data_IF_334563865336
#
_entry.id   IF_334563865336
#
_cell.length_a   1.000
_cell.length_b   1.000
_cell.length_c   1.000
_cell.angle_alpha   90.00
_cell.angle_beta   90.00
_cell.angle_gamma   90.00
#
_symmetry.space_group_name_H-M   'P 1'
#
loop_
_entity.id
_entity.type
_entity.pdbx_description
1 polymer ?
#
# COMPACT_ATOMS: atom_id res chain seq x y z
N UNK A 1 7.63 -21.18 -1.32
CA UNK A 1 7.45 -19.85 -2.48
C UNK A 1 8.83 -18.99 -1.70
N UNK A 2 9.35 -17.99 -2.21
CA UNK A 2 10.61 -16.90 -1.45
C UNK A 2 9.21 -16.04 -0.90
N UNK A 3 9.72 -15.62 0.85
CA UNK A 3 8.63 -14.65 1.01
C UNK A 3 9.59 -13.34 0.52
N UNK A 4 8.56 -12.11 0.47
CA UNK A 4 8.87 -11.22 -0.43
C UNK A 4 8.82 -10.23 1.54
N UNK A 5 10.06 -9.38 1.56
CA UNK A 5 10.09 -8.49 2.57
C UNK A 5 9.16 -7.50 2.49
N UNK A 6 8.52 -7.58 3.68
CA UNK A 6 7.17 -6.18 3.98
C UNK A 6 7.70 -5.14 4.15
N UNK A 7 8.00 -4.11 2.94
CA UNK A 7 8.60 -3.37 3.40
C UNK A 7 7.84 -1.70 2.31
N UNK A 8 7.71 -1.10 2.77
CA UNK A 8 6.87 0.39 2.36
C UNK A 8 7.81 0.87 0.93
N UNK A 9 7.34 0.66 -0.34
CA UNK A 9 8.43 1.61 -0.93
C UNK A 9 8.43 2.95 -1.12
N UNK A 10 9.79 3.26 -0.74
CA UNK A 10 10.01 4.33 -1.04
C UNK A 10 10.16 5.23 -2.19
N UNK A 11 9.47 6.45 -2.61
CA UNK A 11 8.93 6.80 -4.19
C UNK A 11 9.77 8.11 -4.26
N UNK A 12 10.87 8.33 -3.55
CA UNK A 12 11.55 9.62 -4.19
C UNK A 12 12.80 8.38 -4.52
N UNK A 13 13.45 9.52 -5.57
CA UNK A 13 14.81 8.28 -6.07
C UNK A 13 15.88 8.29 -4.46
N UNK A 14 15.64 9.16 -3.78
CA UNK A 14 16.98 9.79 -2.93
C UNK A 14 17.07 8.67 -1.60
N UNK A 15 15.66 8.03 -1.13
CA UNK A 15 15.58 7.55 -0.38
C UNK A 15 15.49 6.04 -0.46
N UNK A 16 16.84 5.50 -0.11
CA UNK A 16 16.94 4.43 -0.42
C UNK A 16 16.80 3.64 1.14
N UNK A 17 16.77 2.21 0.93
CA UNK A 17 16.89 1.19 2.03
C UNK A 17 18.03 0.97 2.36
N UNK A 18 18.89 0.50 3.43
CA UNK A 18 20.07 0.32 4.06
C UNK A 18 20.21 -1.25 4.76
N UNK A 19 20.73 -2.20 4.32
CA UNK A 19 20.90 -2.99 4.98
C UNK A 19 22.38 -3.21 5.69
N UNK A 20 22.66 -2.98 6.78
CA UNK A 20 23.85 -2.93 8.09
C UNK A 20 23.98 -4.28 8.66
N UNK A 21 25.05 -4.90 7.97
CA UNK A 21 25.42 -5.97 8.62
C UNK A 21 26.85 -5.88 9.54
N UNK A 22 27.10 -6.15 10.44
CA UNK A 22 28.01 -6.19 12.04
C UNK A 22 28.47 -7.69 12.13
N UNK A 23 29.43 -7.66 11.66
CA UNK A 23 30.50 -9.54 12.20
C UNK A 23 31.50 -8.74 12.74
N UNK A 24 31.88 -10.13 14.06
CA UNK A 24 32.23 -9.97 14.65
C UNK A 24 33.37 -11.12 14.55
N UNK A 25 34.56 -10.64 14.79
CA UNK A 25 35.26 -12.24 14.63
C UNK A 25 35.62 -12.52 16.39
N UNK A 26 36.12 -14.16 16.70
CA UNK A 26 36.80 -14.75 17.58
C UNK A 26 37.92 -14.00 18.74
N UNK A 27 38.18 -13.11 18.24
CA UNK A 27 38.98 -12.10 18.55
C UNK A 27 38.01 -10.64 19.55
N UNK A 28 37.07 -10.34 19.37
CA UNK A 28 35.89 -9.57 19.44
C UNK A 28 36.26 -8.20 18.26
N UNK A 29 36.80 -8.33 17.75
CA UNK A 29 36.84 -7.05 16.03
C UNK A 29 35.54 -7.21 15.10
N UNK A 30 35.18 -6.13 15.31
CA UNK A 30 33.63 -5.81 14.51
C UNK A 30 34.02 -5.06 13.59
N UNK A 31 33.33 -5.40 12.78
CA UNK A 31 33.29 -4.32 11.38
C UNK A 31 31.86 -4.42 11.13
N UNK A 32 31.61 -3.24 10.60
CA UNK A 32 30.12 -2.91 9.76
C UNK A 32 30.11 -2.73 8.64
N UNK A 33 29.11 -3.35 7.19
CA UNK A 33 29.07 -3.27 5.98
C UNK A 33 27.65 -2.72 5.87
N UNK A 34 27.24 -1.35 5.07
CA UNK A 34 26.11 -0.80 5.15
C UNK A 34 25.87 -1.32 3.45
N UNK A 35 24.82 -1.66 3.21
CA UNK A 35 24.32 -1.67 1.55
C UNK A 35 23.16 -1.10 1.17
N UNK A 36 23.02 -0.53 0.34
CA UNK A 36 21.75 0.55 0.23
C UNK A 36 21.04 0.15 -0.91
N UNK A 37 19.58 -0.30 -1.31
CA UNK A 37 18.75 -1.41 -2.24
C UNK A 37 17.60 -0.02 -2.15
N UNK A 38 16.90 0.24 -3.72
CA UNK A 38 15.89 0.17 -3.47
C UNK A 38 14.76 -1.02 -4.03
N UNK A 39 13.81 -0.73 -3.32
CA UNK A 39 12.46 -1.85 -3.31
C UNK A 39 11.01 -1.06 -3.65
N UNK A 40 11.06 -2.07 -4.72
CA UNK A 40 9.36 -2.08 -5.54
C UNK A 40 8.95 -3.13 -4.99
N UNK A 41 7.73 -3.44 -4.76
CA UNK A 41 7.06 -4.49 -4.58
C UNK A 41 6.51 -4.84 -6.11
N UNK A 42 6.53 -6.35 -6.32
CA UNK A 42 5.52 -6.76 -7.83
C UNK A 42 4.02 -6.67 -7.42
N UNK A 43 3.52 -5.54 -7.95
CA UNK A 43 1.72 -5.27 -7.88
C UNK A 43 1.40 -4.12 -7.19
N UNK A 44 2.51 -3.22 -7.09
CA UNK A 44 2.14 -1.74 -5.95
C UNK A 44 1.08 -1.19 -7.20
N UNK A 45 0.08 -0.80 -6.67
CA UNK A 45 -0.67 0.02 -7.07
C UNK A 45 -0.27 1.46 -6.09
N UNK A 46 0.17 2.03 -7.17
CA UNK A 46 0.34 3.63 -7.05
C UNK A 46 -0.50 4.39 -7.48
N UNK A 47 -0.63 5.47 -5.96
CA UNK A 47 -2.27 6.05 -6.21
C UNK A 47 -1.47 7.68 -6.10
N UNK A 48 -1.65 8.69 -6.77
CA UNK A 48 -0.70 10.22 -6.66
C UNK A 48 -1.72 10.81 -5.79
N UNK A 49 -1.52 11.60 -4.85
CA UNK A 49 -1.97 12.47 -4.35
C UNK A 49 -3.82 12.84 -4.50
N UNK A 50 -3.82 11.74 -3.96
CA UNK A 50 -5.69 12.02 -3.60
C UNK A 50 -6.20 13.72 -2.48
N UNK A 51 -6.14 14.35 -3.23
CA UNK A 51 -6.82 15.60 -2.74
C UNK A 51 -8.14 15.28 -2.32
N UNK A 52 -8.42 14.70 -0.75
CA UNK A 52 -10.00 15.14 -0.55
C UNK A 52 -10.71 15.87 0.57
N UNK A 53 -11.78 15.94 0.49
CA UNK A 53 -12.40 16.60 1.84
C UNK A 53 -12.37 15.91 2.98
N UNK A 54 -12.04 16.21 3.90
CA UNK A 54 -11.79 15.35 5.32
C UNK A 54 -13.04 15.12 6.00
N UNK A 55 -13.56 14.28 5.33
CA UNK A 55 -14.51 13.40 5.62
C UNK A 55 -14.55 11.63 5.66
N UNK A 56 -15.33 11.27 6.60
CA UNK A 56 -14.92 9.77 7.03
C UNK A 56 -15.89 9.08 6.02
N UNK A 57 -16.52 9.20 4.84
CA UNK A 57 -17.07 8.52 4.20
C UNK A 57 -17.06 8.70 2.44
N UNK A 58 -17.36 7.97 1.91
CA UNK A 58 -17.21 7.89 0.40
C UNK A 58 -18.04 9.04 -0.07
N UNK A 59 -17.49 10.08 -0.62
CA UNK A 59 -18.52 11.67 -1.14
C UNK A 59 -18.52 10.58 -3.09
N UNK A 60 -19.41 11.00 -3.42
CA UNK A 60 -19.69 10.28 -4.53
C UNK A 60 -20.59 11.62 -5.47
N UNK A 61 -20.59 11.55 -6.47
CA UNK A 61 -20.87 12.71 -7.37
C UNK A 61 -22.60 12.33 -7.80
N UNK A 62 -23.43 13.23 -8.24
CA UNK A 62 -24.72 12.40 -8.39
C UNK A 62 -24.89 10.96 -9.08
N UNK A 63 -23.82 10.82 -10.22
CA UNK A 63 -24.03 9.56 -10.92
C UNK A 63 -23.31 8.26 -10.00
N UNK A 64 -23.06 8.59 -8.94
CA UNK A 64 -22.72 7.78 -7.73
C UNK A 64 -21.58 7.45 -8.13
N UNK A 65 -20.19 7.60 -9.14
CA UNK A 65 -18.98 7.72 -8.91
C UNK A 65 -18.42 7.95 -7.49
N UNK A 66 -17.81 7.46 -6.80
CA UNK A 66 -16.51 8.28 -5.72
C UNK A 66 -15.66 9.63 -6.38
N UNK A 67 -15.48 10.35 -5.29
CA UNK A 67 -14.38 12.03 -5.70
C UNK A 67 -13.14 10.92 -6.06
N UNK A 68 -13.14 10.44 -5.07
CA UNK A 68 -11.51 9.57 -3.92
C UNK A 68 -11.57 8.04 -4.17
N UNK A 69 -11.39 7.75 -5.10
CA UNK A 69 -10.91 6.09 -5.52
C UNK A 69 -9.99 5.99 -6.16
N UNK A 70 -9.43 4.46 -5.80
CA UNK A 70 -8.27 3.59 -6.51
C UNK A 70 -8.94 2.77 -7.47
N UNK A 71 -8.39 3.24 -8.64
CA UNK A 71 -8.96 2.64 -9.75
C UNK A 71 -7.97 1.15 -10.82
N UNK A 72 -8.33 0.40 -10.13
CA UNK A 72 -7.26 -0.88 -10.67
C UNK A 72 -7.75 -1.41 -11.86
N UNK A 73 -6.50 -1.55 -12.55
CA UNK A 73 -6.49 -2.33 -14.13
C UNK A 73 -6.74 -3.69 -13.90
N UNK A 74 -6.99 -3.75 -15.08
CA UNK A 74 -6.96 -5.58 -15.12
C UNK A 74 -5.68 -6.36 -14.51
N UNK A 75 -5.79 -6.86 -13.25
CA UNK A 75 -4.58 -7.47 -12.63
C UNK A 75 -4.29 -9.08 -13.39
N UNK A 76 -3.34 -9.52 -13.55
CA UNK A 76 -2.67 -10.46 -14.12
C UNK A 76 -2.44 -11.40 -13.48
N UNK A 77 -2.21 -12.44 -13.18
CA UNK A 77 -1.48 -13.61 -12.43
C UNK A 77 -0.30 -13.69 -13.17
N UNK A 78 0.80 -14.39 -12.61
CA UNK A 78 1.89 -14.63 -13.19
C UNK A 78 1.52 -15.79 -14.00
N UNK A 79 0.55 -16.11 -14.61
CA UNK A 79 0.37 -17.71 -15.30
C UNK A 79 -0.43 -16.32 -17.14
N UNK A 80 -0.36 -15.05 -16.57
CA UNK A 80 -1.26 -14.60 -17.48
C UNK A 80 -2.81 -14.13 -17.70
N UNK A 81 -3.31 -15.12 -16.73
CA UNK A 81 -4.38 -15.07 -16.51
C UNK A 81 -5.22 -13.57 -15.73
N UNK A 82 -6.12 -12.97 -16.16
CA UNK A 82 -7.14 -12.29 -15.54
C UNK A 82 -7.13 -12.65 -13.64
N UNK A 83 -6.71 -12.05 -13.22
CA UNK A 83 -7.18 -12.38 -11.21
C UNK A 83 -8.88 -12.02 -11.08
N UNK A 84 -9.50 -13.18 -11.11
CA UNK A 84 -10.60 -12.88 -10.61
C UNK A 84 -11.51 -12.99 -8.99
N UNK A 85 -12.63 -12.54 -8.45
CA UNK A 85 -13.13 -12.60 -7.16
C UNK A 85 -12.28 -11.76 -5.91
N UNK A 86 -12.72 -12.72 -4.92
CA UNK A 86 -12.18 -11.97 -4.05
C UNK A 86 -10.49 -12.70 -3.64
N UNK A 87 -9.55 -11.08 -3.66
CA UNK A 87 -8.30 -11.19 -3.33
C UNK A 87 -8.10 -10.51 -2.18
N UNK A 88 -6.82 -11.25 -1.40
CA UNK A 88 -6.15 -10.91 -0.31
C UNK A 88 -5.30 -9.72 -0.84
N UNK A 89 -5.13 -8.81 0.26
CA UNK A 89 -4.75 -7.32 0.12
C UNK A 89 -4.42 -6.93 1.77
N UNK A 90 -3.42 -6.10 1.65
CA UNK A 90 -2.54 -5.43 3.49
C UNK A 90 -2.59 -4.06 2.73
N UNK A 91 -3.79 -3.27 3.40
CA UNK A 91 -3.31 -1.79 3.43
C UNK A 91 -2.62 -1.54 4.74
N UNK A 92 -1.28 -1.05 4.02
CA UNK A 92 -0.46 0.36 4.64
C UNK A 92 -0.44 1.49 5.15
N UNK A 93 -0.62 2.11 6.24
CA UNK A 93 -0.59 3.51 6.33
C UNK A 93 0.94 4.12 6.71
N UNK A 94 1.17 4.89 5.95
CA UNK A 94 2.94 5.52 6.53
C UNK A 94 2.62 6.13 7.97
N UNK A 95 3.89 5.84 8.74
CA UNK A 95 4.08 6.22 10.32
C UNK A 95 4.17 7.37 10.28
N UNK A 96 4.40 8.53 9.30
CA UNK A 96 4.32 10.03 9.22
C UNK A 96 3.48 10.40 8.82
N UNK A 97 2.06 9.46 8.36
CA UNK A 97 0.93 10.38 7.41
C UNK A 97 0.00 10.71 8.54
N UNK A 98 -0.55 12.31 8.36
CA UNK A 98 -1.17 13.40 9.34
C UNK A 98 -2.54 12.18 9.50
N UNK A 99 -3.14 11.71 9.31
CA UNK A 99 -4.32 10.98 9.52
C UNK A 99 -4.13 9.05 8.77
N UNK A 100 -5.13 8.32 9.32
CA UNK A 100 -5.27 7.28 9.16
C UNK A 100 -6.24 7.30 7.95
N UNK A 101 -6.58 5.90 7.00
CA UNK A 101 -7.07 5.95 5.77
C UNK A 101 -8.14 4.58 6.03
N UNK A 102 -9.35 5.16 5.66
CA UNK A 102 -10.14 3.95 5.48
C UNK A 102 -10.41 3.03 3.54
N UNK A 103 -10.52 2.01 3.46
CA UNK A 103 -10.37 1.20 2.10
C UNK A 103 -11.42 0.25 2.61
N UNK A 104 -12.25 -0.05 1.63
CA UNK A 104 -12.93 -1.26 1.01
C UNK A 104 -13.63 -1.72 2.63
N UNK A 105 -14.00 -1.18 3.91
CA UNK A 105 -14.62 -1.50 5.31
C UNK A 105 -13.45 -1.64 5.87
N UNK A 106 -12.24 -2.16 5.83
CA UNK A 106 -10.79 -2.22 6.66
C UNK A 106 -10.80 -0.41 6.74
N UNK A 107 -9.80 -0.28 8.25
CA UNK A 107 -9.70 1.22 8.71
C UNK A 107 -7.73 1.06 9.25
N UNK A 108 -7.13 1.53 8.64
CA UNK A 108 -5.24 1.58 8.80
C UNK A 108 -5.18 3.08 9.63
N UNK A 109 -4.56 2.93 10.22
CA UNK A 109 -3.88 4.34 11.63
C UNK A 109 -2.25 4.40 10.97
N UNK A 110 -1.97 5.53 10.85
CA UNK A 110 -0.16 5.75 10.49
C UNK A 110 0.66 4.75 11.44
N UNK A 111 0.98 4.25 10.78
CA UNK A 111 2.39 3.12 10.96
C UNK A 111 1.48 1.55 11.26
N UNK A 112 0.10 1.44 10.71
CA UNK A 112 -0.48 0.34 10.89
C UNK A 112 -0.52 -0.70 9.46
N UNK A 113 -0.72 -1.62 9.65
CA UNK A 113 -0.74 -2.53 8.28
C UNK A 113 -2.21 -3.46 8.67
N UNK A 114 -2.64 -3.46 7.79
CA UNK A 114 -4.41 -4.33 8.34
C UNK A 114 -4.28 -4.78 6.72
N UNK A 115 -5.17 -6.39 6.85
CA UNK A 115 -5.31 -7.13 6.09
C UNK A 115 -6.90 -6.45 5.40
N UNK A 116 -7.47 -6.70 4.21
CA UNK A 116 -8.45 -6.30 3.39
C UNK A 116 -8.80 -7.07 1.89
N UNK A 117 -10.04 -7.20 2.20
CA UNK A 117 -10.33 -8.25 1.06
C UNK A 117 -10.68 -6.92 -0.46
N UNK A 118 -10.22 -7.77 -1.85
CA UNK A 118 -11.03 -6.79 -2.98
C UNK A 118 -11.53 -7.52 -3.39
N UNK A 119 -12.81 -7.45 -3.94
CA UNK A 119 -13.67 -8.16 -4.58
C UNK A 119 -13.42 -7.85 -6.17
N UNK A 120 -12.55 -8.31 -7.29
CA UNK A 120 -12.66 -7.93 -8.08
C UNK A 120 -12.87 -8.44 -9.44
N UNK A 121 -14.38 -9.58 -8.81
CA UNK A 121 -15.28 -9.87 -9.92
C UNK A 121 -15.36 -10.52 -11.36
N UNK A 122 -15.29 -10.05 -11.92
CA UNK A 122 -14.69 -10.94 -13.45
C UNK A 122 -13.56 -9.95 -14.13
N UNK A 123 -12.96 -9.67 -13.28
CA UNK A 123 -11.21 -9.25 -13.57
C UNK A 123 -11.44 -7.56 -14.42
N UNK A 124 -12.75 -7.25 -14.69
CA UNK A 124 -12.87 -5.61 -15.06
C UNK A 124 -12.14 -4.49 -14.08
N UNK A 125 -12.52 -3.21 -14.36
CA UNK A 125 -11.84 -2.05 -14.08
C UNK A 125 -12.56 -1.90 -12.94
N UNK A 126 -11.92 -1.90 -11.71
CA UNK A 126 -13.06 -1.54 -10.12
C UNK A 126 -12.48 -0.45 -9.38
N UNK A 127 -13.73 0.42 -9.08
CA UNK A 127 -13.04 1.87 -8.27
C UNK A 127 -13.60 1.72 -6.82
N UNK A 128 -12.27 1.49 -6.06
CA UNK A 128 -12.69 1.50 -4.59
C UNK A 128 -12.31 2.70 -4.21
N UNK A 129 -13.44 2.92 -3.19
CA UNK A 129 -13.45 4.61 -2.68
C UNK A 129 -11.87 4.15 -1.80
N UNK A 130 -11.56 5.51 -1.23
CA UNK A 130 -10.63 5.80 -0.21
C UNK A 130 -10.80 7.00 -0.01
N UNK A 131 -11.17 7.23 1.96
CA UNK A 131 -11.37 8.27 2.01
C UNK A 131 -10.62 8.41 4.03
N UNK A 132 -10.36 9.08 4.52
CA UNK A 132 -10.11 9.49 5.84
C UNK A 132 -10.58 8.52 6.75
N UNK A 133 -9.71 8.20 8.08
CA UNK A 133 -10.83 7.54 8.84
C UNK A 133 -11.31 8.24 9.90
N UNK A 134 -11.07 9.28 9.89
CA UNK A 134 -11.63 10.59 11.05
C UNK A 134 -12.07 11.80 10.55
N UNK A 135 -12.98 12.92 11.09
CA UNK A 135 -13.22 13.84 9.96
C UNK A 135 -12.22 14.93 10.28
N UNK A 136 -12.09 15.85 10.23
CA UNK A 136 -11.56 17.22 10.16
C UNK A 136 -10.04 17.51 10.02
N UNK A 137 -9.69 16.11 10.17
CA UNK A 137 -7.92 15.94 9.57
C UNK A 137 -7.34 16.62 8.32
N UNK A 138 -6.55 17.75 8.99
CA UNK A 138 -6.02 18.05 7.71
C UNK A 138 -4.54 17.87 7.16
N UNK A 139 -3.71 17.43 6.05
CA UNK A 139 -2.65 16.95 5.79
C UNK A 139 -2.55 16.07 4.70
N UNK A 140 -1.17 15.12 4.91
CA UNK A 140 -1.30 14.56 3.64
C UNK A 140 -1.01 13.25 4.73
N UNK A 141 -1.75 12.03 3.58
CA UNK A 141 -1.54 10.91 4.12
C UNK A 141 -1.51 9.77 3.26
N UNK A 142 0.29 9.12 3.11
CA UNK A 142 0.63 8.44 2.21
C UNK A 142 0.62 6.83 3.13
N UNK A 143 -0.18 6.12 2.02
CA UNK A 143 -0.37 4.74 1.87
C UNK A 143 -0.44 3.86 0.96
N UNK A 144 -0.31 2.43 1.18
CA UNK A 144 -0.34 1.38 0.52
C UNK A 144 -0.91 0.29 0.48
N UNK A 145 -1.59 -0.24 -1.16
CA UNK A 145 -2.22 -1.81 -0.92
C UNK A 145 -1.31 -2.41 -1.86
N UNK A 146 -1.01 -3.23 -1.36
CA UNK A 146 -0.11 -4.57 -1.29
C UNK A 146 -1.18 -5.72 -1.49
N UNK A 147 -1.41 -6.70 -2.45
CA UNK A 147 -1.88 -7.56 -2.81
C UNK A 147 -1.06 -8.61 -2.88
N UNK A 148 -1.24 -9.97 -1.72
CA UNK A 148 -0.41 -10.52 -1.78
C UNK A 148 -0.04 -11.98 -2.61
N UNK A 149 -1.31 -12.53 -3.23
CA UNK A 149 -1.10 -13.44 -4.09
C UNK A 149 -2.44 -13.45 -4.84
N UNK A 150 -2.06 -13.28 -6.14
CA UNK A 150 -3.78 -13.34 -6.95
C UNK A 150 -4.41 -14.62 -7.51
N UNK A 151 -5.18 -14.97 -6.67
CA UNK A 151 -5.77 -16.29 -6.95
C UNK A 151 -6.35 -16.05 -8.20
#
# INVERSE_FOLDING_TARGET
>A
MPEYPRLFPNFEPSENYSISVTVADSQSNTKTYTQKFSYLPNNLVQLHNLRTLSVSSPLKTTDGVPLAYLSTNVLRKTNGEIAKGVQNATLTVRKDAAFGIKFNGAQAAPGESVEVQIDMGQGDNLLLPVYPSENGKVGTSEFMIQIDELK
#
